data_IF_317786224921
#
_entry.id   IF_317786224921
#
_cell.length_a   1.000
_cell.length_b   1.000
_cell.length_c   1.000
_cell.angle_alpha   90.00
_cell.angle_beta   90.00
_cell.angle_gamma   90.00
#
_symmetry.space_group_name_H-M   'P 1'
#
loop_
_entity.id
_entity.type
_entity.pdbx_description
1 polymer ?
#
# COMPACT_ATOMS: atom_id res chain seq x y z
N UNK A 1 -25.75 -28.83 7.20
CA UNK A 1 -26.33 -28.05 6.03
C UNK A 1 -25.39 -27.17 5.54
N UNK A 2 -25.01 -27.18 3.87
CA UNK A 2 -23.84 -26.95 3.13
C UNK A 2 -24.22 -25.81 2.31
N UNK A 3 -23.81 -24.77 3.17
CA UNK A 3 -23.56 -23.22 2.47
C UNK A 3 -22.75 -23.35 0.89
N UNK A 4 -23.86 -23.40 -0.28
CA UNK A 4 -23.33 -22.95 -1.56
C UNK A 4 -22.59 -21.69 -1.50
N UNK A 5 -21.45 -21.23 -1.71
CA UNK A 5 -21.26 -19.91 -2.20
C UNK A 5 -21.55 -20.35 -3.10
N UNK A 6 -22.59 -18.86 -3.51
CA UNK A 6 -22.42 -18.93 -5.22
C UNK A 6 -21.34 -17.55 -6.01
N UNK A 7 -20.58 -18.17 -6.97
CA UNK A 7 -19.96 -17.44 -7.85
C UNK A 7 -20.39 -16.82 -8.75
N UNK A 8 -20.09 -15.22 -8.62
CA UNK A 8 -20.96 -14.47 -9.26
C UNK A 8 -19.75 -14.14 -10.60
N UNK A 9 -20.27 -14.29 -11.58
CA UNK A 9 -19.29 -14.41 -12.55
C UNK A 9 -19.95 -12.91 -13.28
N UNK A 10 -19.27 -12.09 -13.31
CA UNK A 10 -18.80 -10.70 -14.15
C UNK A 10 -18.68 -10.90 -15.62
N UNK A 11 -19.84 -10.94 -16.27
CA UNK A 11 -19.19 -10.62 -17.50
C UNK A 11 -19.19 -9.29 -18.05
N UNK A 12 -18.09 -9.04 -19.25
CA UNK A 12 -17.36 -8.52 -19.69
C UNK A 12 -18.67 -7.19 -20.53
N UNK A 13 -18.57 -6.32 -20.25
CA UNK A 13 -19.04 -5.41 -21.29
C UNK A 13 -18.29 -4.51 -21.83
N UNK A 14 -18.02 -5.04 -23.09
CA UNK A 14 -17.31 -4.24 -24.22
C UNK A 14 -18.52 -3.16 -24.58
N UNK A 15 -18.23 -2.04 -24.40
CA UNK A 15 -18.42 -0.72 -25.40
C UNK A 15 -17.29 0.14 -26.39
N UNK A 16 -17.16 -0.32 -27.60
CA UNK A 16 -16.67 0.02 -28.73
C UNK A 16 -17.41 1.64 -28.99
N UNK A 17 -16.65 2.75 -28.66
CA UNK A 17 -16.90 3.94 -28.76
C UNK A 17 -16.36 4.80 -29.84
N UNK A 18 -16.23 5.39 -30.98
CA UNK A 18 -15.68 5.92 -32.67
C UNK A 18 -15.08 7.34 -32.29
N UNK A 19 -13.65 7.10 -32.67
CA UNK A 19 -13.07 8.26 -33.23
C UNK A 19 -13.70 9.45 -33.45
N UNK A 20 -13.65 10.55 -33.68
CA UNK A 20 -13.31 11.63 -34.48
C UNK A 20 -11.94 12.87 -34.05
N UNK A 21 -11.48 12.50 -35.35
CA UNK A 21 -10.64 13.18 -35.68
C UNK A 21 -10.80 14.46 -36.38
N UNK A 22 -10.42 16.01 -35.48
CA UNK A 22 -10.69 17.18 -36.38
C UNK A 22 -8.89 18.09 -36.39
N UNK A 23 -8.41 17.78 -37.42
CA UNK A 23 -7.38 18.64 -37.44
C UNK A 23 -7.62 20.31 -38.13
N UNK A 24 -6.78 20.75 -37.38
CA UNK A 24 -6.78 22.53 -37.87
C UNK A 24 -4.94 22.81 -37.72
N UNK A 25 -4.42 23.48 -38.78
CA UNK A 25 -2.84 23.40 -39.07
C UNK A 25 -2.82 24.82 -38.98
N UNK A 26 -1.50 25.30 -39.07
CA UNK A 26 -1.38 26.31 -38.35
C UNK A 26 -1.25 27.75 -38.93
N UNK A 27 -1.04 28.88 -38.50
CA UNK A 27 -0.20 30.11 -38.82
C UNK A 27 -0.38 31.43 -38.16
N UNK A 28 0.62 32.06 -37.87
CA UNK A 28 0.83 33.10 -37.01
C UNK A 28 2.14 33.59 -36.16
N UNK A 29 3.56 33.66 -36.19
CA UNK A 29 4.15 34.44 -35.55
C UNK A 29 3.80 35.56 -35.63
N UNK A 30 4.41 36.74 -34.61
CA UNK A 30 4.59 37.96 -34.89
C UNK A 30 5.87 38.10 -34.23
N UNK A 31 7.34 38.04 -34.60
CA UNK A 31 8.10 38.87 -33.72
C UNK A 31 7.74 40.39 -33.05
N UNK A 32 8.24 40.02 -31.88
CA UNK A 32 8.24 41.07 -31.37
C UNK A 32 9.76 41.28 -29.70
N UNK A 33 10.71 41.86 -30.46
CA UNK A 33 11.87 42.35 -29.88
C UNK A 33 11.69 43.21 -28.12
N UNK A 34 11.74 42.72 -27.46
CA UNK A 34 12.64 43.70 -26.43
C UNK A 34 12.83 43.14 -24.89
N UNK A 35 14.32 43.16 -24.56
CA UNK A 35 14.68 43.84 -23.17
C UNK A 35 14.29 42.83 -22.23
N UNK A 36 15.65 42.16 -21.93
CA UNK A 36 15.49 41.32 -20.80
C UNK A 36 15.77 42.30 -19.93
N UNK A 37 15.44 42.77 -18.52
CA UNK A 37 16.15 43.07 -17.14
C UNK A 37 16.73 42.23 -16.54
N UNK A 38 17.53 42.62 -15.44
CA UNK A 38 18.24 41.03 -14.80
C UNK A 38 17.34 40.60 -14.08
N UNK A 39 17.76 39.60 -13.38
CA UNK A 39 16.71 38.66 -12.54
C UNK A 39 16.75 38.86 -11.50
N UNK A 40 16.02 39.96 -10.82
CA UNK A 40 16.07 39.75 -9.36
C UNK A 40 16.13 38.67 -8.28
N UNK A 41 17.04 37.81 -8.06
CA UNK A 41 17.10 36.81 -7.19
C UNK A 41 16.26 36.93 -6.02
N UNK A 42 14.98 36.54 -6.14
CA UNK A 42 13.90 35.74 -5.12
C UNK A 42 13.97 34.51 -5.20
N UNK A 43 15.16 33.88 -5.08
CA UNK A 43 14.67 32.04 -5.13
C UNK A 43 13.97 32.27 -3.63
N UNK A 44 12.41 31.90 -3.47
CA UNK A 44 11.77 31.27 -2.17
C UNK A 44 12.54 30.14 -2.09
N UNK A 45 13.24 30.41 -0.73
CA UNK A 45 14.14 29.22 -0.56
C UNK A 45 12.61 28.10 0.10
N UNK A 46 12.27 27.17 -0.76
CA UNK A 46 11.91 25.93 -0.36
C UNK A 46 12.81 25.07 0.81
N UNK A 47 12.31 25.66 1.65
CA UNK A 47 12.94 24.91 2.78
C UNK A 47 11.80 23.79 2.86
N UNK A 48 12.57 22.66 1.54
CA UNK A 48 12.02 21.30 1.78
C UNK A 48 12.47 20.69 3.23
N UNK A 49 11.83 21.03 4.52
CA UNK A 49 12.03 20.16 5.82
C UNK A 49 11.35 19.18 5.89
N UNK A 50 12.99 18.28 4.69
CA UNK A 50 12.62 16.86 4.54
C UNK A 50 12.53 16.03 6.00
N UNK A 51 11.13 15.96 6.05
CA UNK A 51 10.85 14.97 7.15
C UNK A 51 11.68 14.09 7.50
N UNK A 52 12.65 14.03 8.55
CA UNK A 52 13.43 13.03 8.82
C UNK A 52 12.65 12.47 10.17
N UNK A 53 11.68 12.25 9.71
CA UNK A 53 10.82 10.99 10.63
C UNK A 53 11.37 9.48 10.26
N UNK A 54 12.25 8.96 12.14
CA UNK A 54 13.06 8.15 11.68
C UNK A 54 11.78 6.92 11.28
N UNK A 55 12.82 5.85 10.69
CA UNK A 55 12.19 4.91 9.56
C UNK A 55 11.27 4.14 10.95
N UNK A 56 9.74 3.98 10.81
CA UNK A 56 9.31 3.22 12.11
C UNK A 56 9.44 1.97 11.79
N UNK A 57 9.80 1.03 12.70
CA UNK A 57 10.11 -0.09 12.82
C UNK A 57 9.12 -0.97 13.83
N UNK A 58 8.42 -1.98 13.45
CA UNK A 58 7.93 -2.66 14.23
C UNK A 58 8.11 -4.41 14.53
N UNK A 59 8.04 -5.03 15.96
CA UNK A 59 8.11 -6.19 15.71
C UNK A 59 6.43 -7.07 15.11
N UNK A 60 6.82 -7.47 14.48
CA UNK A 60 5.59 -8.63 13.93
C UNK A 60 5.86 -10.06 14.85
N UNK A 61 5.22 -10.56 15.77
CA UNK A 61 5.35 -11.85 16.37
C UNK A 61 4.42 -12.72 16.11
N UNK A 62 4.67 -13.64 15.07
CA UNK A 62 3.53 -15.17 14.77
C UNK A 62 3.84 -15.94 15.59
N UNK A 63 3.11 -16.68 16.27
CA UNK A 63 3.09 -17.85 16.82
C UNK A 63 4.76 -18.42 17.45
N UNK A 64 4.43 -16.96 18.36
CA UNK A 64 5.58 -16.57 19.39
C UNK A 64 7.36 -16.27 18.74
N UNK A 65 7.25 -16.37 17.42
CA UNK A 65 8.62 -16.15 16.44
C UNK A 65 8.75 -14.58 16.26
N UNK A 66 9.19 -13.86 16.59
CA UNK A 66 8.89 -12.09 16.59
C UNK A 66 10.05 -11.95 15.09
N UNK A 67 9.37 -10.85 14.17
CA UNK A 67 9.76 -10.26 12.97
C UNK A 67 9.72 -9.17 13.25
N UNK A 68 10.82 -8.45 12.38
CA UNK A 68 10.75 -6.83 12.51
C UNK A 68 10.32 -6.42 10.79
N UNK A 69 9.47 -5.74 11.10
CA UNK A 69 8.90 -5.28 9.74
C UNK A 69 9.25 -3.19 10.16
N UNK A 70 9.62 -2.93 8.58
CA UNK A 70 10.10 -1.17 8.28
C UNK A 70 8.51 -0.90 7.68
N UNK A 71 8.52 0.17 8.24
CA UNK A 71 7.00 0.94 7.92
C UNK A 71 6.73 1.83 7.21
N UNK A 72 6.04 2.08 6.30
CA UNK A 72 6.12 3.35 5.14
C UNK A 72 6.01 4.61 6.48
N UNK A 73 5.83 5.39 5.49
CA UNK A 73 5.64 7.04 6.48
C UNK A 73 4.38 7.89 5.53
N UNK A 74 3.16 7.31 5.88
CA UNK A 74 1.75 7.70 5.36
C UNK A 74 1.28 7.66 6.58
N UNK A 75 -0.03 8.95 5.76
CA UNK A 75 -1.19 9.00 7.10
C UNK A 75 -1.82 7.40 8.03
N UNK A 76 -2.20 6.90 7.06
CA UNK A 76 -2.37 4.88 7.77
C UNK A 76 -1.99 4.83 8.10
N UNK A 77 -0.25 4.27 8.31
CA UNK A 77 0.96 4.01 9.22
C UNK A 77 0.86 4.59 10.60
N UNK A 78 0.41 6.03 10.69
CA UNK A 78 0.26 6.97 12.03
C UNK A 78 -0.43 6.43 12.40
N UNK A 79 -2.01 6.12 11.88
CA UNK A 79 -3.06 5.39 12.70
C UNK A 79 -2.91 4.53 13.00
N UNK A 80 -2.33 3.38 11.88
CA UNK A 80 -1.72 2.01 12.64
C UNK A 80 -1.30 1.82 14.12
N UNK A 81 0.04 2.81 13.88
CA UNK A 81 0.46 2.31 14.98
C UNK A 81 0.34 3.70 16.16
N UNK A 82 -0.98 4.01 16.64
CA UNK A 82 -2.35 4.26 17.09
C UNK A 82 -2.97 3.66 17.92
N UNK A 83 -3.25 1.92 17.12
CA UNK A 83 -3.64 1.05 17.82
C UNK A 83 -2.82 -0.25 18.34
N UNK A 84 -1.43 0.06 18.67
CA UNK A 84 -0.58 -0.67 19.01
C UNK A 84 -0.15 -0.94 20.09
N UNK A 85 0.06 -1.39 21.52
CA UNK A 85 -0.12 -2.77 20.80
C UNK A 85 -1.24 -3.48 20.64
N UNK A 86 -1.09 -4.60 18.91
CA UNK A 86 -2.23 -5.16 18.23
C UNK A 86 -2.19 -6.80 18.31
N UNK A 87 -3.15 -7.04 19.03
CA UNK A 87 -3.48 -8.84 18.94
C UNK A 87 -4.22 -9.30 17.99
N UNK A 88 -4.14 -9.78 17.06
CA UNK A 88 -5.05 -10.22 15.69
C UNK A 88 -5.22 -11.50 15.63
N UNK A 89 -6.05 -12.42 15.25
CA UNK A 89 -6.11 -13.58 14.36
C UNK A 89 -6.14 -13.49 13.37
N UNK A 90 -5.45 -13.82 12.35
CA UNK A 90 -5.13 -13.80 10.68
C UNK A 90 -5.60 -14.74 10.29
N UNK A 91 -6.83 -14.92 9.41
CA UNK A 91 -7.26 -16.10 8.39
C UNK A 91 -6.70 -16.16 7.22
N UNK A 92 -6.17 -17.58 6.95
CA UNK A 92 -5.61 -17.92 6.17
C UNK A 92 -6.40 -17.84 4.33
N UNK A 93 -6.10 -16.42 3.14
CA UNK A 93 -6.20 -16.83 2.45
C UNK A 93 -5.49 -17.30 1.04
N UNK A 94 -6.20 -18.06 0.20
CA UNK A 94 -5.07 -18.64 -1.22
C UNK A 94 -3.95 -18.88 -1.12
N UNK A 95 -3.46 -19.51 -0.40
CA UNK A 95 -2.38 -20.30 -0.02
C UNK A 95 -1.04 -18.90 0.05
N UNK A 96 -1.31 -18.08 0.39
CA UNK A 96 0.02 -16.43 -0.48
C UNK A 96 -0.30 -15.85 0.59
N UNK A 97 -1.93 -15.64 1.28
CA UNK A 97 -1.73 -14.25 2.20
C UNK A 97 -2.48 -14.66 3.79
N UNK A 98 -2.43 -13.87 4.38
CA UNK A 98 -2.95 -14.08 6.09
C UNK A 98 -3.77 -12.55 6.22
N UNK A 99 -5.20 -12.28 6.46
CA UNK A 99 -6.01 -11.17 6.49
C UNK A 99 -6.56 -10.99 7.94
N UNK A 100 -7.22 -10.20 8.62
CA UNK A 100 -8.18 -9.80 9.22
C UNK A 100 -8.39 -8.62 9.65
N UNK A 101 -9.51 -7.83 10.28
CA UNK A 101 -10.33 -6.79 10.09
C UNK A 101 -10.32 -6.43 11.00
N UNK A 102 -9.99 -4.51 11.11
CA UNK A 102 -9.51 -3.84 12.21
C UNK A 102 -11.03 -3.52 12.57
N UNK A 103 -11.05 -3.20 13.89
CA UNK A 103 -12.61 -2.48 14.49
C UNK A 103 -12.85 -1.14 13.62
N UNK A 104 -12.21 -0.57 13.41
CA UNK A 104 -12.07 0.69 12.90
C UNK A 104 -11.13 0.79 11.31
N UNK A 105 -11.93 1.99 10.38
CA UNK A 105 -10.83 2.15 8.93
C UNK A 105 -9.88 3.33 9.82
N UNK A 106 -8.82 2.61 8.82
CA UNK A 106 -7.94 4.23 8.46
C UNK A 106 -7.91 4.63 7.11
N UNK A 107 -7.14 5.83 7.41
CA UNK A 107 -6.84 6.42 6.11
C UNK A 107 -6.57 5.74 4.85
N UNK A 108 -6.94 5.86 4.00
CA UNK A 108 -6.52 5.11 2.68
C UNK A 108 -5.75 6.35 1.44
N UNK A 109 -4.87 5.58 0.99
CA UNK A 109 -3.85 5.63 -0.17
C UNK A 109 -3.79 4.85 -1.19
N UNK A 110 -4.84 4.32 -1.29
CA UNK A 110 -5.13 2.69 -2.29
C UNK A 110 -4.38 3.24 -3.70
N UNK A 111 -3.19 2.22 -4.12
CA UNK A 111 -2.85 2.05 -5.41
C UNK A 111 -2.36 0.69 -5.74
N UNK A 112 -2.24 0.84 -7.45
CA UNK A 112 -2.46 -0.61 -8.24
C UNK A 112 -1.26 -1.34 -7.04
N UNK A 113 -0.94 -2.58 -7.19
CA UNK A 113 0.47 -3.25 -6.96
C UNK A 113 0.28 -4.26 -8.09
N UNK A 114 1.36 -4.36 -9.02
CA UNK A 114 1.57 -5.35 -10.49
C UNK A 114 2.25 -6.66 -9.39
N UNK A 115 3.22 -6.49 -8.65
CA UNK A 115 3.43 -7.49 -8.03
C UNK A 115 3.71 -7.17 -6.30
N UNK A 116 2.84 -8.38 -5.63
CA UNK A 116 2.97 -8.68 -4.30
C UNK A 116 4.33 -9.62 -3.99
N UNK A 117 5.11 -9.05 -2.85
CA UNK A 117 6.38 -9.77 -2.28
C UNK A 117 5.82 -10.21 -1.21
N UNK A 118 6.75 -11.18 -0.92
CA UNK A 118 6.87 -11.80 0.60
C UNK A 118 7.25 -11.20 1.44
N UNK A 119 6.40 -10.72 2.66
CA UNK A 119 6.77 -10.06 3.79
C UNK A 119 6.16 -8.71 3.70
N UNK A 120 5.08 -8.08 2.52
CA UNK A 120 4.68 -7.31 2.35
C UNK A 120 3.59 -7.29 3.11
N UNK A 121 3.39 -5.76 3.56
CA UNK A 121 2.19 -5.66 4.68
C UNK A 121 1.23 -4.32 4.56
N UNK A 122 0.09 -4.81 3.87
CA UNK A 122 -0.99 -3.78 3.53
C UNK A 122 -2.22 -3.65 3.71
N UNK A 123 -2.76 -2.43 3.66
CA UNK A 123 -4.34 -2.56 3.83
C UNK A 123 -5.24 -2.94 2.30
N UNK A 124 -6.27 -3.67 2.88
CA UNK A 124 -7.04 -3.61 1.85
C UNK A 124 -8.33 -3.01 2.15
N UNK A 125 -9.13 -2.11 1.67
CA UNK A 125 -9.76 -1.26 1.37
C UNK A 125 -9.22 0.25 2.86
N UNK A 126 -10.53 -0.27 3.83
CA UNK A 126 -10.36 0.77 4.84
C UNK A 126 -9.67 -0.06 6.04
N UNK A 127 -10.13 -0.94 6.16
CA UNK A 127 -9.73 -1.65 7.73
C UNK A 127 -9.53 -3.06 7.53
N UNK A 128 -9.14 -3.93 6.18
CA UNK A 128 -8.64 -5.18 6.49
C UNK A 128 -6.75 -5.09 6.03
N UNK A 129 -6.33 -5.88 7.38
CA UNK A 129 -4.87 -5.84 7.19
C UNK A 129 -4.54 -6.80 6.57
N UNK A 130 -3.71 -7.07 5.76
CA UNK A 130 -3.06 -8.11 5.11
C UNK A 130 -1.35 -8.19 4.99
N UNK A 131 -1.14 -9.70 5.75
CA UNK A 131 0.53 -9.68 5.63
C UNK A 131 0.68 -10.92 4.42
N UNK A 132 1.14 -10.87 3.63
CA UNK A 132 1.77 -11.89 2.80
C UNK A 132 2.94 -12.49 2.51
N UNK A 133 2.89 -13.65 2.27
CA UNK A 133 4.13 -14.78 2.54
C UNK A 133 4.22 -15.71 1.18
N UNK A 134 3.75 -15.01 0.11
CA UNK A 134 4.42 -15.05 -1.63
C UNK A 134 4.56 -14.45 -1.96
N UNK A 135 5.01 -14.08 -3.13
CA UNK A 135 5.56 -13.16 -3.96
C UNK A 135 4.33 -13.67 -5.39
N UNK A 136 3.70 -12.82 -5.84
CA UNK A 136 2.94 -12.80 -7.47
C UNK A 136 2.65 -11.74 -7.85
N UNK A 137 2.03 -12.01 -8.88
CA UNK A 137 1.53 -10.86 -9.51
C UNK A 137 -0.25 -10.41 -9.62
N UNK A 138 -0.37 -9.04 -8.93
CA UNK A 138 -1.65 -8.63 -8.40
C UNK A 138 -2.25 -7.81 -9.68
N UNK A 139 -3.57 -7.58 -9.28
CA UNK A 139 -4.56 -6.26 -10.01
C UNK A 139 -4.61 -5.99 -8.92
N UNK A 140 -5.15 -6.25 -7.69
CA UNK A 140 -5.80 -4.96 -6.79
C UNK A 140 -5.16 -3.95 -6.67
N UNK A 141 -5.59 -3.42 -5.78
CA UNK A 141 -4.93 -2.02 -5.21
C UNK A 141 -5.34 -2.30 -3.19
N UNK A 142 -3.80 -1.59 -3.19
CA UNK A 142 -3.70 -1.62 -1.88
C UNK A 142 -2.70 -0.04 -1.08
N UNK A 143 -2.98 0.22 0.16
CA UNK A 143 -2.26 1.25 0.93
C UNK A 143 -1.70 0.05 1.74
N UNK A 144 0.15 0.53 1.04
CA UNK A 144 1.37 -0.03 1.95
C UNK A 144 1.27 0.45 3.37
N UNK A 145 1.56 -0.59 4.13
CA UNK A 145 1.80 -0.36 5.19
C UNK A 145 3.06 -0.26 5.84
N UNK A 146 3.96 -1.18 5.04
CA UNK A 146 5.39 -1.59 5.71
C UNK A 146 5.76 -3.15 4.69
N UNK A 147 6.49 -3.63 5.44
CA UNK A 147 7.49 -5.19 4.74
C UNK A 147 7.84 -5.86 6.19
N UNK A 148 7.95 -6.99 6.32
CA UNK A 148 8.94 -8.02 6.70
C UNK A 148 10.14 -7.53 6.56
N UNK A 149 11.23 -6.90 7.07
CA UNK A 149 12.67 -7.22 6.66
C UNK A 149 13.44 -8.57 6.42
N UNK A 150 13.08 -9.36 6.98
CA UNK A 150 13.78 -10.66 6.90
C UNK A 150 12.84 -11.74 6.69
N UNK A 151 12.27 -11.88 5.57
CA UNK A 151 11.35 -13.21 5.45
C UNK A 151 11.73 -14.20 5.55
N UNK A 152 13.04 -15.11 5.64
CA UNK A 152 13.47 -16.57 5.82
C UNK A 152 12.63 -17.04 6.88
N UNK A 153 11.81 -18.47 6.84
CA UNK A 153 10.89 -19.15 7.36
C UNK A 153 9.63 -18.50 7.81
N UNK A 154 9.61 -17.26 7.31
CA UNK A 154 7.87 -16.32 7.42
C UNK A 154 6.79 -17.37 7.00
N UNK A 155 7.03 -18.14 5.88
CA UNK A 155 6.01 -18.82 5.37
C UNK A 155 5.58 -20.17 5.79
N UNK A 156 6.53 -20.72 6.78
CA UNK A 156 6.66 -22.21 7.64
C UNK A 156 5.88 -21.53 8.80
N UNK A 157 6.38 -20.36 9.21
CA UNK A 157 5.87 -19.98 10.46
C UNK A 157 4.01 -19.59 10.61
N UNK A 158 4.19 -19.29 9.46
CA UNK A 158 2.49 -18.95 9.23
C UNK A 158 1.96 -19.60 8.54
N UNK A 159 2.24 -21.07 8.13
CA UNK A 159 1.55 -22.57 7.86
C UNK A 159 0.29 -22.45 6.77
N UNK A 160 -0.29 -23.13 7.09
CA UNK A 160 -1.82 -23.63 6.30
C UNK A 160 -2.56 -23.51 8.05
N UNK A 161 -3.55 -22.45 7.66
CA UNK A 161 -4.65 -21.91 8.36
C UNK A 161 -4.79 -20.75 9.11
N UNK A 162 -4.78 -20.48 10.46
CA UNK A 162 -5.57 -19.12 11.08
C UNK A 162 -4.16 -19.13 12.18
N UNK A 163 -3.88 -18.18 11.93
CA UNK A 163 -2.33 -17.64 12.97
C UNK A 163 -2.93 -16.39 14.25
N UNK A 164 -2.41 -16.67 15.23
CA UNK A 164 -2.34 -15.37 15.92
C UNK A 164 -1.00 -14.65 15.32
N UNK A 165 -1.18 -12.96 15.20
CA UNK A 165 -0.51 -12.15 15.14
C UNK A 165 -0.52 -10.88 16.03
N UNK A 166 0.69 -10.81 17.10
CA UNK A 166 1.18 -9.40 17.50
C UNK A 166 2.05 -8.35 16.65
N UNK A 167 1.53 -7.19 17.05
CA UNK A 167 2.35 -6.16 16.51
C UNK A 167 2.52 -5.18 17.52
N UNK A 168 3.60 -4.79 17.69
CA UNK A 168 4.16 -3.80 19.02
C UNK A 168 5.46 -2.63 18.34
N UNK A 169 5.47 -1.47 18.95
CA UNK A 169 6.83 -0.70 18.60
C UNK A 169 7.90 -1.20 19.38
N UNK A 170 8.95 -1.09 18.10
CA UNK A 170 10.21 -1.38 19.03
C UNK A 170 10.77 -0.49 19.89
N UNK A 171 10.71 -0.10 21.33
CA UNK A 171 10.82 0.62 22.37
C UNK A 171 12.32 0.82 21.87
N UNK A 172 13.14 1.65 21.28
CA UNK A 172 14.36 1.85 21.60
C UNK A 172 14.76 2.60 22.73
#
# INVERSE_FOLDING_TARGET
>A
ESYRMKIVSFKYCLIAGLLSFTACSPDDIPDVDETIPPPSSNVPEDNDDGDCSPVKQVVVTINNTPFTATLENNETVREFLDLLPLTVDMTELNGNEKYCYLPQSLPVDSRQIDVIQTGDLMLYGSNCIVLFYQTFSSSYSYTRLGRIDHTTGLKDILGQGNVTVNFHIVNQ
#
